data_IF_633652650877
#
_entry.id   IF_633652650877
#
_cell.length_a   1.000
_cell.length_b   1.000
_cell.length_c   1.000
_cell.angle_alpha   90.00
_cell.angle_beta   90.00
_cell.angle_gamma   90.00
#
_symmetry.space_group_name_H-M   'P 1'
#
loop_
_entity.id
_entity.type
_entity.pdbx_description
1 polymer ?
#
# COMPACT_ATOMS: atom_id res chain seq x y z
N UNK A 1 9.19 16.97 1.08
CA UNK A 1 8.90 16.10 -0.57
C UNK A 1 8.73 16.73 -0.97
N UNK A 2 9.13 16.57 -2.02
CA UNK A 2 8.97 17.03 -3.31
C UNK A 2 7.81 16.62 -3.92
N UNK A 3 7.13 17.35 -5.20
CA UNK A 3 5.95 16.84 -5.75
C UNK A 3 6.03 15.61 -6.33
N UNK A 4 7.27 15.41 -7.22
CA UNK A 4 7.67 14.26 -7.78
C UNK A 4 7.99 12.98 -6.99
N UNK A 5 7.98 13.26 -5.61
CA UNK A 5 8.65 12.23 -4.67
C UNK A 5 7.06 11.79 -3.99
N UNK A 6 6.14 12.41 -4.08
CA UNK A 6 4.63 12.32 -3.09
C UNK A 6 4.13 11.68 -4.22
N UNK A 7 4.23 12.19 -5.79
CA UNK A 7 3.57 11.06 -6.80
C UNK A 7 3.85 9.72 -6.64
N UNK A 8 5.07 9.38 -6.81
CA UNK A 8 5.90 7.83 -6.81
C UNK A 8 5.18 7.64 -5.70
N UNK A 9 5.12 7.85 -4.38
CA UNK A 9 4.48 7.27 -3.45
C UNK A 9 3.28 7.14 -3.42
N UNK A 10 2.62 7.55 -4.51
CA UNK A 10 1.11 7.76 -4.81
C UNK A 10 0.53 6.31 -5.32
N UNK A 11 1.65 6.33 -6.74
CA UNK A 11 1.79 5.44 -7.40
C UNK A 11 2.17 4.09 -6.86
N UNK A 12 3.24 4.11 -6.00
CA UNK A 12 3.69 2.43 -5.58
C UNK A 12 2.71 1.98 -3.92
N UNK A 13 1.70 3.06 -3.51
CA UNK A 13 0.90 2.90 -2.67
C UNK A 13 -0.80 2.02 -3.59
N UNK A 14 -0.85 2.77 -4.47
CA UNK A 14 -1.62 1.97 -5.54
C UNK A 14 -1.26 0.42 -6.12
N UNK A 15 -0.44 -0.17 -6.23
CA UNK A 15 0.10 -0.99 -6.79
C UNK A 15 -0.23 -2.49 -6.07
N UNK A 16 -0.20 -2.46 -4.74
CA UNK A 16 -0.82 -3.67 -4.22
C UNK A 16 -2.59 -3.38 -4.35
N UNK A 17 -3.38 -2.38 -4.18
CA UNK A 17 -4.54 -2.56 -5.08
C UNK A 17 -4.90 -3.07 -6.34
N UNK A 18 -3.90 -2.82 -7.18
CA UNK A 18 -3.90 -3.00 -8.91
C UNK A 18 -3.76 -4.63 -8.62
N UNK A 19 -2.59 -4.97 -8.01
CA UNK A 19 -2.65 -6.15 -8.13
C UNK A 19 -3.76 -7.29 -7.28
N UNK A 20 -4.22 -6.53 -6.11
CA UNK A 20 -5.10 -7.16 -5.58
C UNK A 20 -6.52 -7.76 -6.76
N UNK A 21 -6.72 -6.63 -7.57
CA UNK A 21 -7.83 -6.73 -8.69
C UNK A 21 -7.59 -7.84 -9.98
N UNK A 22 -6.49 -7.59 -10.17
CA UNK A 22 -5.46 -8.46 -10.51
C UNK A 22 -5.62 -9.67 -10.52
N UNK A 23 -5.74 -10.12 -9.46
CA UNK A 23 -5.61 -11.40 -8.62
C UNK A 23 -6.83 -11.82 -8.67
N UNK A 24 -7.80 -11.11 -7.97
CA UNK A 24 -9.16 -11.99 -8.33
C UNK A 24 -9.76 -11.99 -9.57
N UNK A 25 -9.19 -11.22 -10.97
CA UNK A 25 -9.56 -11.36 -12.01
C UNK A 25 -8.83 -12.66 -12.50
N UNK A 26 -7.51 -12.93 -11.83
CA UNK A 26 -6.72 -14.01 -12.50
C UNK A 26 -7.10 -15.07 -12.31
N UNK A 27 -7.18 -15.02 -11.17
CA UNK A 27 -8.16 -16.45 -10.37
C UNK A 27 -9.84 -16.75 -10.89
N UNK A 28 -10.44 -15.32 -11.29
CA UNK A 28 -11.89 -15.98 -11.75
C UNK A 28 -11.96 -16.58 -13.42
N UNK A 29 -10.25 -16.31 -14.02
CA UNK A 29 -9.71 -17.05 -15.08
C UNK A 29 -9.54 -18.35 -15.72
N UNK A 30 -9.12 -19.07 -14.26
CA UNK A 30 -8.53 -20.32 -13.56
C UNK A 30 -9.71 -21.29 -14.41
N UNK A 31 -8.93 -21.75 -15.50
CA UNK A 31 -9.47 -22.99 -16.46
C UNK A 31 -8.72 -24.41 -15.46
N UNK A 32 -9.95 -24.75 -14.69
CA UNK A 32 -9.41 -26.44 -13.74
C UNK A 32 -9.37 -27.45 -14.71
N UNK A 33 -10.15 -27.21 -16.20
CA UNK A 33 -9.73 -28.05 -17.61
C UNK A 33 -8.21 -28.44 -18.02
N UNK A 34 -7.20 -27.81 -17.45
CA UNK A 34 -6.12 -27.23 -18.62
C UNK A 34 -5.37 -28.77 -18.16
N UNK A 35 -4.04 -29.00 -18.42
CA UNK A 35 -3.08 -29.86 -18.39
C UNK A 35 -2.41 -29.37 -16.39
N UNK A 36 -1.89 -29.99 -15.71
CA UNK A 36 -1.73 -29.76 -14.52
C UNK A 36 -0.73 -29.30 -14.66
N UNK A 37 0.20 -29.43 -15.65
CA UNK A 37 1.60 -29.10 -15.74
C UNK A 37 1.38 -27.45 -16.19
N UNK A 38 0.60 -26.69 -17.13
CA UNK A 38 0.12 -25.53 -17.09
C UNK A 38 -0.21 -24.68 -16.02
N UNK A 39 -1.11 -25.51 -15.27
CA UNK A 39 -1.79 -24.57 -14.29
C UNK A 39 -0.44 -24.20 -12.85
N UNK A 40 0.16 -25.20 -12.84
CA UNK A 40 1.31 -25.62 -11.84
C UNK A 40 2.22 -24.46 -11.90
N UNK A 41 2.90 -24.22 -13.28
CA UNK A 41 3.16 -22.69 -13.91
C UNK A 41 2.59 -21.55 -13.83
N UNK A 42 1.62 -21.55 -14.08
CA UNK A 42 0.83 -19.86 -13.57
C UNK A 42 0.23 -19.70 -12.58
N UNK A 43 0.30 -21.12 -11.73
CA UNK A 43 0.47 -20.65 -9.78
C UNK A 43 1.31 -20.17 -9.49
N UNK A 44 2.74 -21.20 -10.11
CA UNK A 44 3.95 -20.90 -9.65
C UNK A 44 4.15 -18.96 -9.53
N UNK A 45 3.90 -18.42 -11.01
CA UNK A 45 4.55 -16.89 -11.64
C UNK A 45 3.46 -15.96 -10.27
N UNK A 46 2.45 -16.40 -10.34
CA UNK A 46 1.34 -16.36 -9.77
C UNK A 46 2.09 -15.68 -8.28
N UNK A 47 2.53 -17.07 -7.90
CA UNK A 47 3.38 -17.03 -6.00
C UNK A 47 3.93 -16.19 -6.19
N UNK A 48 5.37 -16.04 -6.83
CA UNK A 48 5.85 -15.25 -6.92
C UNK A 48 5.78 -13.27 -7.21
N UNK A 49 4.82 -13.31 -7.82
CA UNK A 49 3.93 -12.09 -7.97
C UNK A 49 3.33 -11.48 -6.73
N UNK A 50 2.87 -12.10 -5.82
CA UNK A 50 1.82 -12.42 -4.53
C UNK A 50 3.20 -11.82 -3.75
N UNK A 51 4.51 -12.73 -3.57
CA UNK A 51 5.30 -12.60 -2.45
C UNK A 51 6.26 -11.16 -2.50
N UNK A 52 6.25 -10.43 -4.14
CA UNK A 52 6.55 -9.41 -4.14
C UNK A 52 5.78 -8.70 -4.36
N UNK A 53 4.18 -8.17 -4.01
CA UNK A 53 3.47 -7.63 -3.61
C UNK A 53 3.11 -7.65 -1.58
N UNK A 54 3.04 -8.80 -1.17
CA UNK A 54 2.90 -8.56 0.08
C UNK A 54 4.28 -8.04 0.66
N UNK A 55 5.55 -8.39 -0.11
CA UNK A 55 7.00 -7.56 0.48
C UNK A 55 6.80 -6.29 0.15
N UNK A 56 6.12 -5.45 -0.75
CA UNK A 56 5.77 -4.01 -0.87
C UNK A 56 5.03 -3.52 0.13
N UNK A 57 4.07 -4.41 0.47
CA UNK A 57 2.61 -3.83 1.66
C UNK A 57 3.61 -3.41 3.14
N UNK A 58 4.41 -4.21 3.25
CA UNK A 58 5.42 -4.46 4.42
C UNK A 58 6.33 -3.32 4.38
N UNK A 59 6.98 -2.84 3.08
CA UNK A 59 7.84 -1.81 2.99
C UNK A 59 6.73 -0.62 3.29
N UNK A 60 5.35 -0.65 2.58
CA UNK A 60 4.62 0.42 2.63
C UNK A 60 4.38 0.88 4.18
N UNK A 61 3.84 0.05 4.93
CA UNK A 61 3.32 0.08 6.16
C UNK A 61 4.28 1.05 6.66
N UNK A 62 5.35 0.20 6.91
CA UNK A 62 7.19 0.40 7.73
C UNK A 62 6.94 2.29 7.86
N UNK A 63 7.41 2.30 5.80
CA UNK A 63 7.08 3.30 5.56
C UNK A 63 6.56 4.84 6.26
N UNK A 64 4.96 4.31 5.48
CA UNK A 64 4.17 5.46 6.61
C UNK A 64 3.60 5.69 7.80
N UNK A 65 4.31 4.53 8.79
CA UNK A 65 4.36 4.71 9.92
C UNK A 65 5.53 5.59 10.27
N UNK A 66 7.14 5.21 9.79
CA UNK A 66 8.11 5.71 9.77
C UNK A 66 7.95 7.48 9.73
N UNK A 67 7.20 8.19 8.43
CA UNK A 67 6.54 8.50 8.16
C UNK A 67 5.90 9.46 9.04
N UNK A 68 4.96 8.60 9.43
CA UNK A 68 4.01 9.53 10.87
C UNK A 68 4.53 10.04 11.81
N UNK A 69 5.30 8.83 12.50
CA UNK A 69 6.05 9.63 13.62
C UNK A 69 7.44 10.71 13.11
N UNK A 70 8.00 10.57 12.17
CA UNK A 70 9.24 11.49 11.74
C UNK A 70 8.73 13.21 11.21
N UNK A 71 7.94 12.68 10.73
CA UNK A 71 6.96 14.14 9.73
C UNK A 71 6.28 14.99 10.41
N UNK A 72 5.90 14.67 12.16
CA UNK A 72 4.99 15.59 12.69
C UNK A 72 3.94 16.05 12.24
N UNK A 73 3.70 15.98 10.85
CA UNK A 73 1.93 16.39 10.12
C UNK A 73 1.02 15.83 11.18
N UNK A 74 0.83 14.85 11.76
CA UNK A 74 -0.30 14.23 12.94
C UNK A 74 0.00 13.92 13.92
N UNK A 75 -1.16 15.62 15.01
CA UNK A 75 -1.38 15.74 15.81
C UNK A 75 -1.00 14.35 16.77
N UNK A 76 -0.15 14.01 18.06
CA UNK A 76 0.05 13.77 18.64
C UNK A 76 -0.63 12.53 19.16
N UNK A 77 -1.84 12.87 19.67
CA UNK A 77 -2.98 12.18 20.24
C UNK A 77 -3.40 11.39 18.69
N UNK A 78 -3.59 11.74 17.76
CA UNK A 78 -4.01 10.88 16.36
C UNK A 78 -2.64 10.30 16.19
N UNK A 79 -1.62 9.76 16.19
CA UNK A 79 -0.31 9.04 15.89
C UNK A 79 -0.94 7.85 15.99
N UNK A 80 -1.27 7.14 17.44
CA UNK A 80 -1.39 5.60 17.82
C UNK A 80 -2.48 5.31 16.94
N UNK A 81 -3.59 6.03 17.24
CA UNK A 81 -4.75 5.62 16.20
C UNK A 81 -4.73 5.17 14.58
N UNK A 82 -3.61 6.11 13.99
CA UNK A 82 -3.57 6.25 12.54
C UNK A 82 -2.11 5.05 12.63
N UNK A 83 -1.33 4.85 13.20
CA UNK A 83 -0.90 3.37 13.58
C UNK A 83 -1.63 2.39 13.15
N UNK A 84 -2.42 2.08 14.10
CA UNK A 84 -3.90 1.38 14.24
C UNK A 84 -4.38 1.13 12.80
N UNK A 85 -5.14 2.33 12.33
CA UNK A 85 -5.67 2.26 11.10
C UNK A 85 -4.75 2.04 9.83
N UNK A 86 -3.68 2.11 9.96
CA UNK A 86 -2.54 1.48 8.78
C UNK A 86 -2.21 0.36 8.63
N UNK A 87 -1.81 -0.36 10.04
CA UNK A 87 -1.82 -1.63 10.33
C UNK A 87 -2.66 -2.32 9.60
N UNK A 88 -3.82 -2.50 10.31
CA UNK A 88 -5.40 -2.95 10.28
C UNK A 88 -5.69 -2.38 8.79
N UNK A 89 -6.17 -1.50 8.56
CA UNK A 89 -6.50 -0.90 7.20
C UNK A 89 -5.85 -0.88 5.87
N UNK A 90 -4.35 -1.42 6.21
CA UNK A 90 -3.79 -1.88 5.48
C UNK A 90 -3.36 -1.19 3.86
N UNK A 91 -3.58 -1.89 2.73
CA UNK A 91 -3.62 -1.26 1.16
C UNK A 91 -4.86 -0.79 1.26
N UNK A 92 -5.91 -0.48 1.94
CA UNK A 92 -7.23 0.55 1.40
C UNK A 92 -6.85 1.71 2.42
N UNK A 93 -6.35 1.92 3.83
CA UNK A 93 -6.00 2.82 4.60
C UNK A 93 -5.18 3.66 4.12
N UNK A 94 -4.24 3.13 3.38
CA UNK A 94 -2.58 4.22 2.81
C UNK A 94 -3.56 5.44 1.74
N UNK A 95 -3.90 4.97 0.78
CA UNK A 95 -4.53 6.17 -0.15
C UNK A 95 -4.82 7.17 0.53
N UNK A 96 -6.08 6.80 1.54
CA UNK A 96 -6.42 8.31 2.57
C UNK A 96 -5.30 8.60 3.64
N UNK A 97 -4.49 7.88 3.71
CA UNK A 97 -3.39 8.76 4.81
C UNK A 97 -2.22 9.58 3.94
N UNK A 98 -2.28 8.97 2.44
CA UNK A 98 -1.21 9.70 1.71
C UNK A 98 -2.14 11.30 1.32
N UNK A 99 -3.28 11.02 1.26
CA UNK A 99 -3.93 12.04 0.41
C UNK A 99 -4.08 13.33 1.39
N UNK A 100 -4.81 12.97 2.49
CA UNK A 100 -4.29 13.68 4.06
C UNK A 100 -3.16 14.36 3.85
N UNK A 101 -1.87 13.75 4.86
CA UNK A 101 -0.74 13.69 5.52
C UNK A 101 0.13 14.46 4.47
N UNK A 102 0.41 13.32 3.40
CA UNK A 102 1.92 13.12 2.39
C UNK A 102 0.87 14.46 1.57
N UNK A 103 -0.19 14.39 0.66
CA UNK A 103 0.43 15.34 -0.72
C UNK A 103 -0.90 16.43 0.09
N UNK A 104 -1.83 16.93 1.11
CA UNK A 104 -2.33 17.93 1.40
C UNK A 104 -2.29 18.17 2.81
N UNK A 105 -0.92 17.59 2.74
CA UNK A 105 0.18 17.92 4.37
C UNK A 105 0.02 19.55 4.81
N UNK A 106 -0.97 19.66 5.87
CA UNK A 106 -1.01 21.24 6.48
C UNK A 106 0.26 21.49 6.47
N UNK A 107 0.68 23.01 5.99
CA UNK A 107 1.86 23.39 6.62
C UNK A 107 1.62 23.96 7.83
N UNK A 108 2.78 23.64 8.63
CA UNK A 108 2.57 23.46 9.96
C UNK A 108 2.54 25.25 10.12
N UNK A 109 1.20 25.54 11.07
CA UNK A 109 0.91 26.53 11.52
C UNK A 109 2.36 26.87 12.52
N UNK A 110 2.64 28.17 12.41
CA UNK A 110 3.53 28.38 13.10
C UNK A 110 2.96 29.51 14.22
N UNK A 111 2.43 28.46 15.10
CA UNK A 111 1.50 29.01 16.27
C UNK A 111 1.20 27.64 17.23
N UNK A 112 1.55 27.96 18.63
CA UNK A 112 2.38 28.59 19.43
C UNK A 112 3.36 27.27 19.97
#
# INVERSE_FOLDING_TARGET
MTKSVKILWAILTLLPIAYFLFFISFVSSLDQTQPAAELNEQLKNMFYLHIVSMSLMVALILSYVVYLFKSGVVPKEKRILWTVVLVAGNMFAMPFFWFFYVWRAPVKSVAE
#
